data_IF_948953923192
#
_entry.id   IF_948953923192
#
_cell.length_a   1.000
_cell.length_b   1.000
_cell.length_c   1.000
_cell.angle_alpha   90.00
_cell.angle_beta   90.00
_cell.angle_gamma   90.00
#
_symmetry.space_group_name_H-M   'P 1'
#
loop_
_entity.id
_entity.type
_entity.pdbx_description
1 polymer ?
#
# COMPACT_ATOMS: atom_id res chain seq x y z
N UNK A 1 -48.67 -23.62 -24.86
CA UNK A 1 -49.29 -23.92 -25.64
C UNK A 1 -49.54 -25.55 -25.50
N UNK A 2 -50.51 -25.65 -25.77
CA UNK A 2 -51.66 -27.06 -24.83
C UNK A 2 -51.00 -28.25 -25.93
N UNK A 3 -50.74 -29.44 -25.44
CA UNK A 3 -49.87 -30.64 -26.48
C UNK A 3 -51.45 -31.14 -26.27
N UNK A 4 -51.93 -30.85 -28.02
CA UNK A 4 -52.75 -31.73 -28.76
C UNK A 4 -52.61 -33.65 -28.49
N UNK A 5 -53.54 -34.04 -27.71
CA UNK A 5 -52.78 -35.28 -27.53
C UNK A 5 -53.67 -35.90 -28.46
N UNK A 6 -52.75 -36.40 -29.32
CA UNK A 6 -53.65 -37.22 -30.51
C UNK A 6 -53.99 -38.22 -29.83
N UNK A 7 -54.73 -39.14 -29.84
CA UNK A 7 -55.18 -40.29 -29.28
C UNK A 7 -54.98 -41.15 -30.38
N UNK A 8 -53.99 -41.95 -29.55
CA UNK A 8 -53.16 -43.22 -30.17
C UNK A 8 -54.57 -44.42 -30.74
N UNK A 9 -54.21 -44.84 -31.98
CA UNK A 9 -55.46 -45.83 -32.69
C UNK A 9 -55.66 -46.48 -31.93
N UNK A 10 -56.91 -47.07 -32.07
CA UNK A 10 -57.49 -48.76 -31.14
C UNK A 10 -56.30 -49.67 -32.01
N UNK A 11 -55.60 -50.23 -31.10
CA UNK A 11 -54.29 -51.41 -31.67
C UNK A 11 -54.65 -52.28 -32.96
N UNK A 12 -54.56 -51.57 -34.02
CA UNK A 12 -55.33 -52.43 -35.36
C UNK A 12 -54.36 -53.68 -35.59
N UNK A 13 -53.29 -53.51 -34.58
CA UNK A 13 -52.29 -54.74 -34.44
C UNK A 13 -52.84 -55.56 -33.40
N UNK A 14 -53.47 -55.62 -32.71
CA UNK A 14 -54.33 -56.67 -31.54
C UNK A 14 -55.57 -56.62 -32.50
N UNK A 15 -56.47 -56.61 -33.32
CA UNK A 15 -57.36 -56.69 -33.93
C UNK A 15 -56.67 -57.62 -34.77
N UNK A 16 -55.62 -57.55 -35.24
CA UNK A 16 -55.14 -58.51 -36.64
C UNK A 16 -54.80 -59.59 -35.91
N UNK A 17 -53.48 -59.52 -34.91
CA UNK A 17 -53.66 -61.13 -34.00
C UNK A 17 -54.21 -61.70 -33.69
N UNK A 18 -55.45 -60.62 -33.15
CA UNK A 18 -57.02 -61.58 -32.67
C UNK A 18 -57.27 -62.69 -33.93
N UNK A 19 -58.28 -61.59 -35.30
CA UNK A 19 -57.94 -62.13 -36.48
C UNK A 19 -57.28 -63.37 -36.87
N UNK A 20 -56.26 -63.21 -36.62
CA UNK A 20 -55.14 -64.43 -37.40
C UNK A 20 -55.56 -65.64 -35.77
N UNK A 21 -55.36 -65.68 -34.53
CA UNK A 21 -55.58 -66.65 -33.96
C UNK A 21 -57.23 -67.11 -34.14
N UNK A 22 -58.08 -66.49 -34.80
CA UNK A 22 -59.50 -66.95 -34.92
C UNK A 22 -59.49 -67.79 -36.51
N UNK A 23 -59.13 -67.14 -36.70
CA UNK A 23 -58.71 -67.71 -38.81
C UNK A 23 -57.55 -69.38 -38.27
N UNK A 24 -56.94 -69.28 -37.18
CA UNK A 24 -56.09 -70.55 -37.00
C UNK A 24 -56.56 -71.72 -36.56
N UNK A 25 -57.71 -71.27 -35.73
CA UNK A 25 -59.22 -72.40 -34.87
C UNK A 25 -60.12 -72.94 -35.84
N UNK A 26 -59.93 -72.52 -37.36
CA UNK A 26 -61.15 -72.51 -37.85
C UNK A 26 -60.22 -73.51 -39.04
N UNK A 27 -58.78 -73.74 -39.29
CA UNK A 27 -58.36 -73.97 -40.57
C UNK A 27 -57.43 -75.06 -39.92
N UNK A 28 -57.30 -76.54 -40.40
CA UNK A 28 -56.99 -77.77 -39.54
C UNK A 28 -55.05 -77.55 -40.29
N UNK A 29 -54.66 -78.48 -40.42
CA UNK A 29 -53.15 -78.52 -40.81
C UNK A 29 -52.13 -77.42 -40.14
N UNK A 30 -51.16 -77.17 -41.29
CA UNK A 30 -50.13 -76.56 -41.61
C UNK A 30 -50.47 -74.92 -41.97
N UNK A 31 -51.51 -74.55 -42.35
CA UNK A 31 -51.76 -73.00 -42.34
C UNK A 31 -52.28 -72.59 -40.70
N UNK A 32 -52.75 -73.18 -40.20
CA UNK A 32 -53.33 -73.25 -39.24
C UNK A 32 -51.91 -72.94 -37.63
N UNK A 33 -50.92 -73.89 -37.71
CA UNK A 33 -49.56 -73.32 -37.71
C UNK A 33 -48.90 -72.04 -37.81
N UNK A 34 -49.10 -71.90 -38.75
CA UNK A 34 -48.61 -70.75 -39.65
C UNK A 34 -49.07 -69.36 -39.35
N UNK A 35 -50.46 -69.29 -39.48
CA UNK A 35 -50.89 -68.18 -38.68
C UNK A 35 -51.04 -67.73 -37.77
N UNK A 36 -50.82 -68.82 -36.38
CA UNK A 36 -50.46 -68.69 -34.91
C UNK A 36 -49.19 -67.98 -34.92
N UNK A 37 -48.18 -68.79 -35.09
CA UNK A 37 -46.73 -68.47 -35.54
C UNK A 37 -46.96 -66.71 -36.05
N UNK A 38 -47.28 -66.27 -37.31
CA UNK A 38 -47.69 -65.18 -37.85
C UNK A 38 -48.13 -63.97 -36.44
N UNK A 39 -49.02 -64.46 -35.88
CA UNK A 39 -49.74 -63.75 -34.83
C UNK A 39 -48.66 -63.69 -33.68
N UNK A 40 -48.04 -64.59 -33.30
CA UNK A 40 -46.44 -64.39 -32.16
C UNK A 40 -45.61 -63.48 -32.37
N UNK A 41 -45.34 -63.63 -33.94
CA UNK A 41 -43.97 -63.02 -34.32
C UNK A 41 -44.87 -61.43 -34.28
N UNK A 42 -46.06 -61.13 -35.15
CA UNK A 42 -46.75 -59.60 -34.79
C UNK A 42 -46.46 -58.94 -33.11
N UNK A 43 -46.66 -59.80 -32.13
CA UNK A 43 -47.20 -59.54 -30.99
C UNK A 43 -45.77 -58.91 -30.12
N UNK A 44 -44.49 -59.72 -30.94
CA UNK A 44 -43.06 -60.24 -30.37
C UNK A 44 -43.00 -58.47 -30.99
N UNK A 45 -42.93 -57.94 -32.27
CA UNK A 45 -42.22 -57.34 -33.09
C UNK A 45 -42.97 -55.57 -32.07
N UNK A 46 -44.47 -55.79 -32.31
CA UNK A 46 -45.05 -54.77 -31.69
C UNK A 46 -44.26 -54.49 -29.79
N UNK A 47 -44.36 -55.33 -29.09
CA UNK A 47 -44.14 -55.32 -27.83
C UNK A 47 -42.62 -54.61 -27.86
N UNK A 48 -42.17 -55.25 -28.90
CA UNK A 48 -40.08 -54.75 -28.71
C UNK A 48 -40.63 -52.76 -29.67
N UNK A 49 -41.16 -52.86 -30.41
CA UNK A 49 -41.60 -51.79 -31.18
C UNK A 49 -41.70 -50.46 -30.23
N UNK A 50 -42.72 -50.88 -29.42
CA UNK A 50 -43.14 -49.94 -28.38
C UNK A 50 -42.11 -49.62 -26.82
N UNK A 51 -41.13 -51.37 -26.64
CA UNK A 51 -40.06 -50.39 -25.73
C UNK A 51 -39.15 -49.52 -25.95
N UNK A 52 -38.34 -49.94 -27.74
CA UNK A 52 -37.93 -49.45 -28.21
C UNK A 52 -37.88 -48.03 -28.54
N UNK A 53 -39.48 -47.70 -28.74
CA UNK A 53 -40.15 -46.04 -28.59
C UNK A 53 -40.27 -45.47 -27.14
N UNK A 54 -40.54 -46.02 -25.97
CA UNK A 54 -40.36 -45.76 -25.13
C UNK A 54 -38.68 -45.30 -24.77
N UNK A 55 -37.61 -46.16 -25.02
CA UNK A 55 -36.56 -46.25 -24.63
C UNK A 55 -35.71 -44.80 -25.53
N UNK A 56 -36.25 -44.69 -26.61
CA UNK A 56 -35.76 -43.56 -27.40
C UNK A 56 -36.37 -42.11 -26.84
N UNK A 57 -37.34 -42.26 -26.47
CA UNK A 57 -38.46 -40.90 -25.99
C UNK A 57 -37.46 -40.74 -24.73
N UNK A 58 -37.20 -41.44 -24.07
CA UNK A 58 -36.40 -41.62 -22.79
C UNK A 58 -35.00 -40.10 -22.98
N UNK A 59 -34.27 -40.81 -23.85
CA UNK A 59 -32.99 -41.03 -24.46
C UNK A 59 -33.09 -39.43 -24.83
N UNK A 60 -34.30 -39.66 -25.75
CA UNK A 60 -34.18 -37.80 -26.12
C UNK A 60 -34.35 -37.20 -24.66
N UNK A 61 -35.39 -37.13 -24.20
CA UNK A 61 -35.32 -36.91 -23.04
C UNK A 61 -33.82 -36.10 -22.19
N UNK A 62 -33.54 -36.88 -21.95
CA UNK A 62 -32.26 -37.11 -21.57
C UNK A 62 -31.33 -36.66 -22.20
N UNK A 63 -31.29 -36.47 -23.10
CA UNK A 63 -30.39 -35.66 -24.20
C UNK A 63 -30.93 -34.08 -24.16
N UNK A 64 -31.97 -33.62 -24.42
CA UNK A 64 -32.43 -32.34 -24.41
C UNK A 64 -31.34 -31.87 -22.84
N UNK A 65 -32.34 -32.51 -21.94
CA UNK A 65 -31.54 -31.97 -20.27
C UNK A 65 -30.12 -31.77 -20.15
N UNK A 66 -29.42 -32.83 -20.81
CA UNK A 66 -28.16 -33.00 -20.51
C UNK A 66 -27.60 -31.70 -21.53
N UNK A 67 -28.32 -31.52 -22.71
CA UNK A 67 -27.76 -30.20 -23.71
C UNK A 67 -27.69 -28.87 -22.68
N UNK A 68 -29.24 -28.65 -22.25
CA UNK A 68 -29.49 -27.59 -21.44
C UNK A 68 -28.12 -27.47 -20.30
N UNK A 69 -28.03 -28.18 -19.46
CA UNK A 69 -26.97 -28.18 -18.30
C UNK A 69 -25.57 -27.92 -18.91
N UNK A 70 -25.43 -28.56 -19.81
CA UNK A 70 -24.05 -28.01 -20.62
C UNK A 70 -24.00 -26.32 -20.87
N UNK A 71 -25.06 -26.06 -21.26
CA UNK A 71 -24.69 -24.81 -21.99
C UNK A 71 -25.08 -23.93 -21.00
N UNK A 72 -25.61 -24.02 -19.76
CA UNK A 72 -25.67 -23.62 -18.45
C UNK A 72 -24.52 -23.95 -17.53
N UNK A 73 -23.57 -24.60 -17.79
CA UNK A 73 -21.98 -24.96 -17.20
C UNK A 73 -21.33 -23.90 -18.12
N UNK A 74 -21.41 -23.89 -19.40
CA UNK A 74 -20.27 -23.24 -20.16
C UNK A 74 -20.55 -21.38 -19.80
N UNK A 75 -21.59 -21.11 -19.96
CA UNK A 75 -22.49 -19.73 -18.95
C UNK A 75 -21.50 -19.16 -18.18
N UNK A 76 -21.59 -20.43 -16.99
CA UNK A 76 -20.95 -20.16 -15.88
C UNK A 76 -19.49 -19.98 -15.83
N UNK A 77 -19.17 -20.95 -16.68
CA UNK A 77 -17.54 -20.78 -16.70
C UNK A 77 -17.21 -19.56 -17.51
N UNK A 78 -18.31 -19.41 -18.38
CA UNK A 78 -17.43 -17.96 -19.12
C UNK A 78 -17.42 -16.59 -17.78
N UNK A 79 -18.66 -16.73 -17.52
CA UNK A 79 -19.03 -15.85 -16.67
C UNK A 79 -18.04 -15.58 -15.55
N UNK A 80 -17.64 -17.14 -15.23
CA UNK A 80 -16.31 -16.74 -14.14
C UNK A 80 -14.17 -16.54 -14.15
N UNK A 81 -14.31 -17.03 -15.38
CA UNK A 81 -13.27 -16.47 -16.61
C UNK A 81 -12.93 -15.06 -16.38
N UNK A 82 -14.72 -14.55 -17.05
CA UNK A 82 -14.61 -12.84 -16.68
C UNK A 82 -14.47 -12.45 -15.41
N UNK A 83 -15.08 -13.32 -14.26
CA UNK A 83 -14.11 -12.65 -12.74
C UNK A 83 -12.98 -12.14 -13.03
N UNK A 84 -12.17 -13.58 -13.43
CA UNK A 84 -10.67 -13.93 -12.74
C UNK A 84 -9.84 -13.20 -13.44
N UNK A 85 -10.37 -12.65 -14.72
CA UNK A 85 -9.74 -11.19 -15.50
C UNK A 85 -9.66 -9.86 -14.62
N UNK A 86 -11.20 -9.73 -14.87
CA UNK A 86 -11.32 -8.49 -14.04
C UNK A 86 -10.45 -8.39 -12.03
N UNK A 87 -10.82 -9.62 -11.86
CA UNK A 87 -9.63 -9.56 -10.52
C UNK A 87 -7.99 -9.34 -10.38
N UNK A 88 -7.66 -10.12 -12.06
CA UNK A 88 -6.55 -10.51 -12.17
C UNK A 88 -6.06 -8.66 -12.43
N UNK A 89 -6.76 -7.97 -13.24
CA UNK A 89 -6.93 -6.17 -13.75
C UNK A 89 -6.60 -5.74 -12.61
N UNK A 90 -7.84 -5.56 -11.11
CA UNK A 90 -7.35 -5.70 -10.32
C UNK A 90 -6.16 -5.66 -9.14
N UNK A 91 -5.63 -6.20 -9.37
CA UNK A 91 -4.62 -7.12 -8.76
C UNK A 91 -3.38 -6.16 -8.97
N UNK A 92 -3.38 -6.20 -10.47
CA UNK A 92 -2.07 -5.81 -11.05
C UNK A 92 -2.29 -4.20 -10.79
N UNK A 93 -3.56 -3.54 -10.97
CA UNK A 93 -3.59 -1.74 -10.61
C UNK A 93 -3.14 -1.49 -9.20
N UNK A 94 -3.47 -2.64 -8.10
CA UNK A 94 -3.26 -2.43 -6.70
C UNK A 94 -1.73 -2.55 -6.50
N UNK A 95 -1.47 -3.08 -6.93
CA UNK A 95 0.12 -3.78 -7.10
C UNK A 95 1.43 -2.69 -7.91
N UNK A 96 0.40 -2.02 -8.63
CA UNK A 96 1.32 -0.92 -9.39
C UNK A 96 1.39 -0.04 -8.53
N UNK A 97 0.06 0.52 -8.06
CA UNK A 97 0.09 1.51 -6.96
C UNK A 97 0.33 1.81 -5.85
N UNK A 98 1.00 0.25 -5.15
CA UNK A 98 1.16 0.47 -3.97
C UNK A 98 3.06 0.54 -3.80
N UNK A 99 3.27 0.15 -6.20
CA UNK A 99 5.00 -0.08 -5.78
C UNK A 99 5.29 1.42 -5.96
N UNK A 100 4.29 2.39 -6.70
CA UNK A 100 4.90 3.92 -7.04
C UNK A 100 4.36 4.30 -5.75
N UNK A 101 3.63 3.94 -4.65
CA UNK A 101 3.49 4.70 -3.34
C UNK A 101 4.89 4.19 -2.52
N UNK A 102 5.30 2.88 -2.91
CA UNK A 102 6.52 2.67 -2.36
C UNK A 102 7.57 3.48 -2.60
N UNK A 103 8.38 3.83 -3.91
CA UNK A 103 8.92 4.76 -4.76
C UNK A 103 9.17 6.44 -4.24
N UNK A 104 8.03 6.34 -4.14
CA UNK A 104 7.57 7.92 -3.84
C UNK A 104 7.93 8.36 -2.40
N UNK A 105 7.86 7.09 -1.34
CA UNK A 105 7.99 7.30 0.19
C UNK A 105 9.34 7.32 0.53
N UNK A 106 10.42 5.98 -0.33
CA UNK A 106 12.09 5.75 -0.51
C UNK A 106 12.38 7.40 -0.73
N UNK A 107 12.20 7.78 -1.76
CA UNK A 107 12.50 8.72 -2.27
C UNK A 107 12.48 10.28 -1.27
N UNK A 108 11.29 10.01 -0.74
CA UNK A 108 11.25 11.37 0.18
C UNK A 108 12.19 11.17 1.93
N UNK A 109 12.14 9.45 2.22
CA UNK A 109 12.51 9.13 3.05
C UNK A 109 14.43 9.77 2.85
N UNK A 110 15.02 9.09 1.48
CA UNK A 110 15.79 9.90 1.20
C UNK A 110 16.41 11.65 1.08
N UNK A 111 15.44 11.97 0.57
CA UNK A 111 15.67 13.73 1.03
C UNK A 111 15.75 13.88 2.30
N UNK A 112 15.29 13.58 2.79
CA UNK A 112 15.05 13.86 5.13
C UNK A 112 16.42 13.54 5.10
N UNK A 113 16.55 12.00 5.32
CA UNK A 113 18.26 12.11 5.50
C UNK A 113 19.58 12.75 5.13
N UNK A 114 19.05 12.92 4.01
CA UNK A 114 20.03 14.01 3.39
C UNK A 114 20.22 15.54 4.15
N UNK A 115 18.82 15.78 4.44
CA UNK A 115 18.84 17.28 5.24
C UNK A 115 19.12 16.76 6.98
N UNK A 116 18.61 15.66 7.04
CA UNK A 116 19.77 15.41 8.16
C UNK A 116 20.96 15.34 8.21
N UNK A 117 21.66 14.73 7.64
CA UNK A 117 22.92 14.94 7.29
C UNK A 117 23.96 16.21 6.90
N UNK A 118 23.50 16.82 5.87
CA UNK A 118 23.69 17.92 6.46
C UNK A 118 23.27 19.07 7.66
N UNK A 119 22.34 19.04 8.31
CA UNK A 119 22.23 19.80 9.62
C UNK A 119 23.56 19.15 10.82
N UNK A 120 23.77 17.53 10.87
CA UNK A 120 24.80 17.01 11.57
C UNK A 120 26.17 17.86 10.88
N UNK A 121 26.14 17.88 9.99
CA UNK A 121 27.35 18.29 9.54
C UNK A 121 27.76 19.87 9.97
N UNK A 122 26.41 20.68 9.97
CA UNK A 122 26.60 22.16 10.26
C UNK A 122 26.79 22.11 11.52
N UNK A 123 25.72 21.92 12.46
CA UNK A 123 25.96 21.33 14.11
C UNK A 123 27.57 21.46 14.16
N UNK A 124 28.14 19.95 13.57
CA UNK A 124 29.42 20.06 14.01
C UNK A 124 30.51 20.78 13.86
N UNK A 125 30.25 21.82 12.44
CA UNK A 125 30.89 23.05 12.57
C UNK A 125 31.07 24.33 13.31
N UNK A 126 29.37 24.39 13.74
CA UNK A 126 28.89 25.61 15.05
C UNK A 126 29.79 25.20 16.19
N UNK A 127 29.78 23.84 16.54
CA UNK A 127 30.51 23.67 17.75
C UNK A 127 32.00 24.07 17.93
N UNK A 128 32.46 23.45 16.45
CA UNK A 128 34.30 24.02 16.17
C UNK A 128 34.17 25.24 16.29
N UNK A 129 33.32 25.77 15.52
CA UNK A 129 33.68 27.55 15.92
C UNK A 129 33.00 27.68 17.22
N UNK A 130 32.58 27.58 17.78
CA UNK A 130 31.85 27.83 19.28
C UNK A 130 33.57 27.95 20.34
N UNK A 131 34.04 26.03 19.91
CA UNK A 131 34.89 25.73 21.24
C UNK A 131 36.55 27.01 20.77
N UNK A 132 36.69 27.23 19.30
CA UNK A 132 37.58 27.68 18.94
C UNK A 132 37.05 29.44 19.28
N UNK A 133 36.08 30.10 19.36
CA UNK A 133 35.70 31.17 20.02
C UNK A 133 35.95 31.03 21.53
N UNK A 134 35.40 30.21 22.39
CA UNK A 134 35.56 30.09 23.35
C UNK A 134 36.90 29.89 24.22
N UNK A 135 38.06 28.56 23.32
CA UNK A 135 39.42 29.19 23.57
C UNK A 135 40.02 30.28 23.43
N UNK A 136 39.50 31.52 22.40
CA UNK A 136 40.07 32.88 22.21
C UNK A 136 39.54 33.71 23.23
N UNK A 137 38.28 33.55 23.77
CA UNK A 137 38.14 34.24 24.95
C UNK A 137 38.53 33.73 26.42
N UNK A 138 38.95 32.67 26.44
CA UNK A 138 39.64 31.97 27.47
C UNK A 138 40.61 32.72 27.46
N UNK A 139 41.85 32.45 26.44
CA UNK A 139 43.03 32.91 26.50
C UNK A 139 43.21 34.80 26.63
N UNK A 140 42.19 35.39 25.91
CA UNK A 140 42.24 36.65 26.38
C UNK A 140 42.16 37.10 27.39
N UNK A 141 40.76 36.63 28.10
CA UNK A 141 40.49 36.65 29.90
C UNK A 141 42.28 36.28 30.80
N UNK A 142 42.80 35.18 30.25
CA UNK A 142 43.95 35.00 30.94
C UNK A 142 45.18 35.99 31.20
N UNK A 143 44.74 36.90 30.25
CA UNK A 143 45.73 38.29 29.70
C UNK A 143 45.04 39.58 30.48
N UNK A 144 43.80 39.53 30.28
CA UNK A 144 43.36 40.90 30.75
C UNK A 144 42.60 40.24 31.96
N UNK A 145 42.99 41.74 32.95
CA UNK A 145 42.05 41.97 34.62
C UNK A 145 41.14 43.08 34.00
N UNK A 146 39.39 41.99 34.09
CA UNK A 146 38.58 43.29 34.10
C UNK A 146 38.58 44.11 35.51
N UNK A 147 38.62 45.28 35.53
CA UNK A 147 37.90 46.14 36.44
C UNK A 147 37.13 47.49 36.37
N UNK A 148 36.39 47.27 37.37
CA UNK A 148 35.63 48.06 37.34
C UNK A 148 35.50 49.81 36.97
N UNK A 149 35.03 50.57 36.01
CA UNK A 149 35.35 51.99 35.79
C UNK A 149 35.30 52.51 37.07
N UNK A 150 34.44 52.41 37.77
CA UNK A 150 34.33 53.41 39.11
C UNK A 150 35.24 53.19 40.25
N UNK A 151 36.42 51.78 40.18
CA UNK A 151 37.57 51.58 40.79
C UNK A 151 38.42 51.95 40.20
N UNK A 152 38.49 52.31 39.06
CA UNK A 152 39.54 53.01 38.16
C UNK A 152 39.36 54.37 38.54
N UNK A 153 38.58 54.83 38.41
CA UNK A 153 37.79 56.65 38.55
C UNK A 153 38.23 56.93 40.31
N UNK A 154 38.06 56.05 40.86
CA UNK A 154 38.35 56.23 42.41
C UNK A 154 39.73 56.23 42.51
N UNK A 155 40.55 55.33 41.94
CA UNK A 155 41.99 55.40 41.71
C UNK A 155 43.01 56.76 41.51
N UNK A 156 41.88 56.92 40.22
CA UNK A 156 42.66 58.13 39.85
C UNK A 156 42.43 59.55 40.71
N UNK A 157 41.73 59.45 41.64
CA UNK A 157 41.27 60.55 42.31
C UNK A 157 42.27 60.82 43.54
N UNK A 158 42.50 59.62 43.86
CA UNK A 158 43.43 58.81 45.10
C UNK A 158 45.08 58.86 44.44
N UNK A 159 45.36 59.18 43.55
CA UNK A 159 46.31 59.59 42.64
C UNK A 159 46.31 61.35 42.59
N UNK A 160 45.82 61.42 41.90
CA UNK A 160 45.42 63.53 42.62
C UNK A 160 45.51 63.98 43.75
N UNK A 161 45.11 63.22 44.80
CA UNK A 161 44.96 63.39 45.97
C UNK A 161 46.38 62.97 46.88
N UNK A 162 47.10 62.12 46.46
CA UNK A 162 48.83 61.85 46.86
C UNK A 162 49.38 62.72 46.12
N UNK A 163 49.66 63.25 44.87
CA UNK A 163 49.95 64.87 44.16
C UNK A 163 50.27 65.52 44.74
N UNK A 164 48.60 66.20 45.32
CA UNK A 164 48.48 67.45 45.89
C UNK A 164 49.28 67.06 47.02
N UNK A 165 49.33 66.48 47.88
CA UNK A 165 50.09 65.66 49.13
C UNK A 165 51.73 66.24 49.42
N UNK A 166 51.99 65.29 48.23
CA UNK A 166 53.32 65.39 48.20
C UNK A 166 54.23 66.46 47.17
N UNK A 167 53.04 67.42 46.61
CA UNK A 167 53.79 68.55 45.98
C UNK A 167 53.99 69.32 47.37
N UNK A 168 53.44 69.42 47.98
CA UNK A 168 53.25 70.36 49.90
C UNK A 168 54.33 70.44 50.56
N UNK A 169 54.39 69.24 50.64
CA UNK A 169 55.81 68.35 51.13
C UNK A 169 57.11 68.77 50.35
N UNK A 170 57.22 68.92 49.12
CA UNK A 170 58.65 68.73 48.26
C UNK A 170 59.14 67.55 48.11
N UNK A 171 58.30 66.61 47.82
CA UNK A 171 58.39 65.20 47.69
C UNK A 171 58.25 65.48 45.81
N UNK A 172 59.16 65.55 45.21
CA UNK A 172 59.01 65.94 43.69
C UNK A 172 59.07 64.43 43.27
N UNK A 173 59.97 63.40 43.51
CA UNK A 173 60.06 61.85 43.15
C UNK A 173 58.71 61.39 43.50
N UNK A 174 58.05 61.53 44.73
CA UNK A 174 56.55 61.05 44.77
C UNK A 174 55.69 62.03 44.28
N UNK A 175 55.77 62.84 43.81
CA UNK A 175 54.56 63.77 42.86
C UNK A 175 54.82 63.05 41.56
N UNK A 176 55.28 62.73 41.11
CA UNK A 176 55.58 62.52 39.49
C UNK A 176 55.47 61.24 39.51
N UNK A 177 56.03 60.48 40.29
CA UNK A 177 54.96 58.54 40.26
C UNK A 177 53.43 59.02 40.33
N UNK A 178 52.77 59.72 41.43
CA UNK A 178 51.94 59.90 41.40
C UNK A 178 50.61 60.16 40.25
N UNK A 179 51.50 61.47 39.35
CA UNK A 179 51.28 62.29 38.46
C UNK A 179 51.53 61.26 36.92
N UNK A 180 52.39 60.28 36.71
CA UNK A 180 52.40 58.98 36.12
C UNK A 180 51.43 58.11 36.15
N UNK A 181 51.40 57.92 37.60
CA UNK A 181 49.83 56.87 37.88
C UNK A 181 48.54 57.34 37.40
N UNK A 182 48.26 58.57 37.85
CA UNK A 182 47.09 59.27 37.42
C UNK A 182 47.02 59.09 35.70
N UNK A 183 48.10 59.62 35.15
CA UNK A 183 47.62 59.85 33.40
C UNK A 183 47.71 58.16 32.96
N UNK A 184 48.23 56.99 33.80
CA UNK A 184 48.39 56.01 32.97
C UNK A 184 46.98 55.30 33.13
N UNK A 185 46.10 55.74 34.28
CA UNK A 185 44.73 55.50 34.17
C UNK A 185 43.61 56.25 33.17
N UNK A 186 44.37 57.79 33.39
CA UNK A 186 43.13 58.64 32.07
C UNK A 186 43.41 58.04 30.79
N UNK A 187 44.24 57.71 30.59
CA UNK A 187 44.60 56.55 29.22
C UNK A 187 43.44 55.33 29.04
N UNK A 188 43.83 54.80 30.25
CA UNK A 188 42.78 53.46 30.52
C UNK A 188 41.12 53.87 30.72
N UNK A 189 40.59 55.05 30.93
CA UNK A 189 39.21 55.68 30.80
C UNK A 189 39.19 56.35 29.44
N UNK A 190 40.18 56.40 28.61
CA UNK A 190 40.10 57.48 27.59
C UNK A 190 40.26 56.11 26.21
N UNK A 191 40.49 55.25 26.58
CA UNK A 191 40.86 53.95 25.48
C UNK A 191 39.03 53.40 25.57
N UNK A 192 38.63 53.30 26.73
CA UNK A 192 36.95 52.62 26.46
C UNK A 192 35.95 53.80 25.76
N UNK A 193 36.39 55.19 25.81
CA UNK A 193 35.48 55.64 24.94
C UNK A 193 35.49 55.36 23.03
N UNK A 194 36.76 55.23 23.13
CA UNK A 194 36.86 55.02 21.52
C UNK A 194 36.18 53.28 21.09
N UNK A 195 36.08 52.83 21.82
CA UNK A 195 35.76 51.17 21.10
C UNK A 195 33.92 51.51 21.15
N UNK A 196 33.19 52.48 21.36
CA UNK A 196 31.97 52.34 21.25
C UNK A 196 31.05 53.07 20.40
N UNK A 197 32.15 53.65 19.02
CA UNK A 197 31.92 54.21 17.91
C UNK A 197 31.76 53.23 16.87
#
# INVERSE_FOLDING_TARGET
MSATVVPLPPNSSSQTIDFLRRMASMVSGRNGEMLLRAASLIESLAQRAMSAERLYHEQLDASTRNAELREAADLASDAMVGQIEVLRAQLAEVTAAAAAERAAFDAERGKLIGVMQNAESHIGKLTTELDSLRASVDSFNATAVSVPIEVLRLARTQFDFLSAGFARKGDVISQAMSEIGGFAIDQALTAKKSDTA
#
